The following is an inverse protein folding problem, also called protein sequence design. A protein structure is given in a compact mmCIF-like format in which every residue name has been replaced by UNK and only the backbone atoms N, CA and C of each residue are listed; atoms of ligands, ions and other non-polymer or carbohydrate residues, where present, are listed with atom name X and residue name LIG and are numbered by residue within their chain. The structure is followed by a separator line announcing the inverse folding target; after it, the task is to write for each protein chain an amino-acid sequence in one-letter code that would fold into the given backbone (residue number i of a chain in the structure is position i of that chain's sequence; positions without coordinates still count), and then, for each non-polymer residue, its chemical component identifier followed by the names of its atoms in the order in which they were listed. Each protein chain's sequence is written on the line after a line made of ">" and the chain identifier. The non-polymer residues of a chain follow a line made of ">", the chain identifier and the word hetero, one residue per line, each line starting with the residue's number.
data_IF_402698081455
#
_entry.id   IF_402698081455
#
_cell.length_a   1.000
_cell.length_b   1.000
_cell.length_c   1.000
_cell.angle_alpha   90.00
_cell.angle_beta   90.00
_cell.angle_gamma   90.00
#
_symmetry.space_group_name_H-M   'P 1'
#
loop_
_entity.id
_entity.type
_entity.pdbx_description
1 polymer ?
#
# COMPACT_ATOMS: atom_id res chain seq x y z
N UNK A 1 33.85 -16.91 33.96
CA UNK A 1 33.40 -15.24 32.96
C UNK A 1 32.26 -16.60 32.21
N UNK A 2 30.91 -16.05 32.56
CA UNK A 2 30.33 -17.33 32.24
C UNK A 2 29.41 -16.77 30.96
N UNK A 3 29.19 -17.59 29.94
CA UNK A 3 29.09 -17.26 28.38
C UNK A 3 27.02 -17.04 28.50
N UNK A 4 27.14 -16.08 27.58
CA UNK A 4 26.30 -15.65 27.23
C UNK A 4 25.83 -16.47 26.09
N UNK A 5 24.19 -17.41 26.25
CA UNK A 5 23.92 -18.76 25.19
C UNK A 5 22.69 -17.83 23.97
N UNK A 6 23.65 -18.17 22.84
CA UNK A 6 23.23 -17.70 21.66
C UNK A 6 21.77 -17.01 21.39
N UNK A 7 20.77 -17.33 22.32
CA UNK A 7 19.33 -16.79 22.60
C UNK A 7 18.91 -15.04 23.14
N UNK A 8 19.72 -14.90 23.94
CA UNK A 8 19.73 -13.46 24.10
C UNK A 8 19.74 -12.57 22.65
N UNK A 9 20.08 -12.53 22.07
CA UNK A 9 20.61 -11.72 20.75
C UNK A 9 19.30 -11.76 19.85
N UNK A 10 18.56 -12.93 19.94
CA UNK A 10 17.14 -12.80 18.67
C UNK A 10 16.23 -11.90 19.57
N UNK A 11 15.98 -11.84 20.82
CA UNK A 11 14.89 -10.75 21.76
C UNK A 11 15.09 -9.23 21.38
N UNK A 12 15.92 -8.75 20.64
CA UNK A 12 15.73 -7.09 20.83
C UNK A 12 15.36 -6.73 19.17
N UNK A 13 14.62 -7.56 18.65
CA UNK A 13 14.11 -7.04 17.33
C UNK A 13 12.59 -6.41 17.24
N UNK A 14 11.92 -6.53 18.22
CA UNK A 14 10.80 -6.07 18.87
C UNK A 14 10.93 -4.81 19.87
N UNK A 15 10.51 -3.45 19.50
CA UNK A 15 10.32 -2.61 20.48
C UNK A 15 11.51 -1.46 20.72
N UNK A 16 11.33 -0.42 20.15
CA UNK A 16 11.44 1.02 21.21
C UNK A 16 10.61 2.05 20.20
N UNK A 17 10.36 3.09 20.55
CA UNK A 17 9.29 3.58 20.15
C UNK A 17 9.88 5.31 21.09
N UNK A 18 9.77 6.45 20.22
CA UNK A 18 9.73 7.65 21.06
C UNK A 18 9.21 8.90 19.59
N UNK A 19 8.04 9.39 20.47
CA UNK A 19 7.45 10.62 19.74
C UNK A 19 8.20 11.61 19.08
N UNK A 20 7.19 12.48 17.98
CA UNK A 20 7.17 13.24 17.76
C UNK A 20 5.24 13.79 17.30
N UNK A 21 5.84 14.82 17.58
CA UNK A 21 4.38 15.77 18.00
C UNK A 21 3.28 15.31 16.21
N UNK A 22 2.26 15.67 16.91
CA UNK A 22 1.25 15.53 15.61
C UNK A 22 0.81 16.69 15.49
N UNK A 23 1.37 16.60 13.84
CA UNK A 23 1.20 17.80 13.10
C UNK A 23 0.13 17.47 12.67
N UNK A 24 -1.10 18.42 12.35
CA UNK A 24 -2.59 18.69 11.96
C UNK A 24 -2.49 18.39 10.59
N UNK A 25 -2.27 17.37 9.68
CA UNK A 25 -2.29 17.13 8.50
C UNK A 25 -4.10 17.40 7.89
N UNK A 26 -3.86 18.42 7.04
CA UNK A 26 -5.09 18.98 6.86
C UNK A 26 -5.76 18.11 5.37
N UNK A 27 -6.92 17.30 5.96
CA UNK A 27 -7.02 16.81 4.70
C UNK A 27 -6.91 17.41 3.28
N UNK A 28 -5.95 17.35 2.31
CA UNK A 28 -6.38 17.62 1.10
C UNK A 28 -7.31 16.68 0.15
N UNK A 29 -8.03 17.05 -0.01
CA UNK A 29 -9.38 16.77 -0.67
C UNK A 29 -8.54 16.48 -2.41
N UNK A 30 -7.33 15.78 -2.80
CA UNK A 30 -7.10 15.57 -4.66
C UNK A 30 -8.22 15.04 -5.34
N UNK A 31 -8.48 15.69 -6.27
CA UNK A 31 -9.70 14.86 -7.40
C UNK A 31 -8.19 13.96 -7.72
N UNK A 32 -9.19 12.52 -7.54
CA UNK A 32 -8.62 11.55 -8.43
C UNK A 32 -9.21 11.77 -9.90
N UNK A 33 -8.83 11.88 -10.98
CA UNK A 33 -9.00 12.44 -12.57
C UNK A 33 -9.30 10.66 -12.88
N UNK A 34 -10.58 10.61 -12.97
CA UNK A 34 -10.86 9.16 -13.43
C UNK A 34 -11.60 9.70 -14.51
N UNK A 35 -10.66 9.72 -15.89
CA UNK A 35 -10.91 9.83 -17.37
C UNK A 35 -12.15 8.31 -17.33
N UNK A 36 -12.03 7.63 -16.82
CA UNK A 36 -13.61 6.56 -16.79
C UNK A 36 -14.74 7.27 -16.75
N UNK A 37 -15.28 7.44 -18.22
CA UNK A 37 -16.74 7.47 -18.05
C UNK A 37 -17.06 6.19 -17.52
N UNK A 38 -19.07 5.96 -17.79
CA UNK A 38 -19.53 5.07 -17.20
C UNK A 38 -19.22 3.82 -17.01
N UNK A 39 -19.08 2.84 -15.71
CA UNK A 39 -18.36 1.83 -15.70
C UNK A 39 -19.42 0.87 -14.78
N UNK A 40 -19.37 -0.43 -15.39
CA UNK A 40 -19.69 -1.62 -14.38
C UNK A 40 -19.08 -1.60 -12.82
N UNK A 41 -20.11 -2.38 -11.97
CA UNK A 41 -20.07 -2.30 -10.96
C UNK A 41 -20.95 -4.01 -10.60
N UNK A 42 -19.99 -4.73 -9.20
CA UNK A 42 -20.83 -6.20 -9.41
C UNK A 42 -22.27 -6.30 -9.65
N UNK A 43 -22.92 -5.33 -9.30
CA UNK A 43 -24.72 -5.40 -9.44
C UNK A 43 -25.10 -4.49 -10.57
N UNK A 44 -24.72 -3.91 -10.75
CA UNK A 44 -25.01 -2.80 -11.45
C UNK A 44 -24.25 -1.90 -12.35
N UNK A 45 -24.18 -0.33 -12.43
CA UNK A 45 -23.63 0.33 -13.25
C UNK A 45 -23.20 1.38 -12.81
N UNK A 46 -22.14 2.35 -12.56
CA UNK A 46 -21.87 3.69 -12.09
C UNK A 46 -21.32 4.91 -12.67
N UNK A 47 -22.64 5.32 -12.58
CA UNK A 47 -22.46 6.69 -14.14
C UNK A 47 -22.02 7.67 -13.53
N UNK A 48 -20.81 7.80 -14.14
CA UNK A 48 -19.84 9.19 -13.95
C UNK A 48 -20.64 10.33 -15.00
N UNK A 49 -20.98 10.13 -16.01
CA UNK A 49 -21.79 10.89 -16.73
C UNK A 49 -22.52 12.01 -16.30
N UNK A 50 -23.05 11.30 -15.20
CA UNK A 50 -24.24 12.09 -14.44
C UNK A 50 -24.28 13.13 -13.64
N UNK A 51 -22.84 13.40 -13.73
CA UNK A 51 -22.36 14.73 -12.55
C UNK A 51 -21.44 15.42 -13.89
N UNK A 52 -21.79 15.96 -14.80
CA UNK A 52 -20.64 16.14 -15.90
C UNK A 52 -19.42 17.37 -15.55
N UNK A 53 -19.80 18.11 -14.39
CA UNK A 53 -19.51 18.84 -13.81
C UNK A 53 -18.07 18.50 -12.69
N UNK A 54 -18.02 17.32 -12.32
CA UNK A 54 -17.30 16.50 -11.83
C UNK A 54 -16.17 16.21 -12.13
N UNK A 55 -14.75 16.28 -11.93
CA UNK A 55 -13.43 15.42 -12.77
C UNK A 55 -12.98 14.62 -11.29
N UNK A 56 -13.36 13.72 -10.43
CA UNK A 56 -13.34 13.18 -9.51
C UNK A 56 -14.04 11.93 -9.18
N UNK A 57 -14.62 11.47 -10.46
CA UNK A 57 -15.31 10.26 -10.81
C UNK A 57 -16.69 10.01 -9.99
N UNK A 58 -17.16 11.31 -9.11
CA UNK A 58 -18.52 11.29 -8.76
C UNK A 58 -19.40 10.69 -9.91
N UNK A 59 -20.71 10.05 -9.18
CA UNK A 59 -21.61 9.48 -10.20
C UNK A 59 -22.68 8.80 -9.15
N UNK A 60 -23.70 8.21 -9.95
CA UNK A 60 -24.46 7.18 -9.15
C UNK A 60 -24.67 6.13 -9.70
N UNK A 61 -24.32 5.29 -8.68
CA UNK A 61 -24.72 3.60 -8.81
C UNK A 61 -26.06 3.60 -9.02
N UNK A 62 -26.34 2.91 -9.98
CA UNK A 62 -27.77 1.28 -10.17
C UNK A 62 -27.72 -0.19 -10.33
N UNK A 63 -28.14 -0.13 -9.37
CA UNK A 63 -27.48 -1.96 -8.90
C UNK A 63 -28.48 -2.35 -8.36
N UNK A 64 -28.93 -3.94 -8.47
CA UNK A 64 -29.56 -4.04 -7.94
C UNK A 64 -28.95 -5.24 -6.62
N UNK A 65 -29.52 -5.05 -5.41
CA UNK A 65 -29.06 -5.56 -3.93
C UNK A 65 -29.90 -4.74 -2.77
N UNK A 66 -29.64 -5.20 -1.47
CA UNK A 66 -30.44 -3.99 -0.49
C UNK A 66 -31.98 -4.56 -0.43
N UNK A 67 -32.21 -5.41 -0.56
CA UNK A 67 -33.73 -5.20 -0.94
C UNK A 67 -34.69 -4.80 -2.25
N UNK A 68 -33.84 -4.55 -3.50
CA UNK A 68 -34.43 -3.64 -4.56
C UNK A 68 -33.25 -4.47 -5.53
N UNK A 69 -34.39 -4.96 -6.63
CA UNK A 69 -33.67 -4.47 -7.98
C UNK A 69 -33.86 -3.80 -9.21
N UNK A 70 -33.02 -2.36 -8.34
CA UNK A 70 -33.58 -1.32 -9.39
C UNK A 70 -32.46 -1.34 -10.59
N UNK A 71 -31.47 -1.92 -10.52
CA UNK A 71 -30.72 -2.21 -12.17
C UNK A 71 -31.14 -2.67 -12.98
N UNK A 72 -32.07 -4.36 -12.84
CA UNK A 72 -32.65 -5.15 -13.51
C UNK A 72 -33.76 -4.23 -14.15
N UNK A 73 -34.61 -3.57 -13.27
CA UNK A 73 -35.83 -2.93 -13.57
C UNK A 73 -35.25 -1.46 -14.62
N UNK A 74 -34.25 -0.80 -14.11
CA UNK A 74 -34.07 0.44 -15.35
C UNK A 74 -33.67 -0.29 -16.45
N UNK A 75 -32.79 -1.39 -16.33
CA UNK A 75 -32.89 -2.50 -17.59
C UNK A 75 -34.03 -2.56 -18.51
N UNK A 76 -34.82 -2.97 -17.30
CA UNK A 76 -35.88 -3.29 -18.34
C UNK A 76 -36.97 -2.34 -18.68
N UNK A 77 -36.89 -1.46 -18.36
CA UNK A 77 -37.63 0.03 -19.28
C UNK A 77 -37.31 1.14 -19.53
N UNK A 78 -35.52 0.37 -20.54
CA UNK A 78 -35.29 1.17 -21.43
C UNK A 78 -33.93 2.05 -21.22
N UNK A 79 -33.50 1.93 -19.85
CA UNK A 79 -32.35 2.44 -19.83
C UNK A 79 -32.13 3.71 -19.70
N UNK A 80 -30.74 4.45 -19.94
CA UNK A 80 -30.68 6.02 -20.04
C UNK A 80 -31.53 6.67 -21.12
N UNK A 81 -31.74 5.64 -22.46
CA UNK A 81 -32.43 5.99 -23.08
C UNK A 81 -34.01 6.55 -22.85
N UNK A 82 -34.71 6.07 -21.96
CA UNK A 82 -35.96 5.91 -21.55
C UNK A 82 -35.88 7.11 -20.00
N UNK A 83 -35.08 6.49 -19.14
CA UNK A 83 -34.88 7.40 -17.72
C UNK A 83 -34.25 8.56 -17.74
N UNK A 84 -33.09 8.33 -18.23
CA UNK A 84 -31.80 9.67 -18.39
C UNK A 84 -30.86 8.78 -17.81
N UNK A 85 -30.12 9.66 -17.40
CA UNK A 85 -29.14 9.26 -16.19
C UNK A 85 -29.68 9.81 -14.56
N UNK A 86 -29.31 8.67 -13.77
CA UNK A 86 -29.66 8.73 -12.68
C UNK A 86 -29.14 9.46 -11.89
N UNK A 87 -29.87 10.61 -11.28
CA UNK A 87 -29.44 11.68 -10.44
C UNK A 87 -29.88 11.40 -8.94
N UNK A 88 -29.70 11.11 -8.44
CA UNK A 88 -30.19 10.44 -6.84
C UNK A 88 -29.69 9.13 -6.80
N UNK A 89 -28.77 8.97 -5.16
CA UNK A 89 -28.67 7.92 -4.62
C UNK A 89 -29.96 7.17 -4.78
N UNK A 90 -30.08 6.06 -4.06
CA UNK A 90 -31.18 5.32 -3.45
C UNK A 90 -32.16 6.37 -2.09
N UNK A 91 -33.55 6.17 -2.15
CA UNK A 91 -34.18 6.85 -1.12
C UNK A 91 -35.04 6.08 -0.14
N UNK A 92 -35.91 6.34 0.92
CA UNK A 92 -36.77 5.83 0.75
C UNK A 92 -38.28 6.90 0.41
N UNK A 93 -39.11 5.88 -0.15
CA UNK A 93 -40.37 6.72 -1.08
C UNK A 93 -41.40 5.65 -0.01
N UNK A 94 -42.62 6.31 1.07
CA UNK A 94 -43.63 5.69 1.19
C UNK A 94 -42.74 4.21 2.03
N UNK A 95 -41.51 4.00 2.58
CA UNK A 95 -41.53 2.48 2.79
C UNK A 95 -41.13 1.42 1.55
N UNK A 96 -40.74 2.33 0.58
CA UNK A 96 -40.10 1.30 -0.53
C UNK A 96 -39.10 2.19 -1.10
N UNK A 97 -38.25 1.25 -1.54
CA UNK A 97 -36.74 1.56 -2.17
C UNK A 97 -37.24 2.37 -3.38
N UNK A 98 -36.87 3.83 -3.79
CA UNK A 98 -37.17 4.01 -4.51
C UNK A 98 -35.40 5.02 -5.68
N UNK A 99 -35.71 5.60 -6.62
CA UNK A 99 -34.19 5.90 -7.13
C UNK A 99 -34.87 7.04 -8.38
N UNK A 100 -34.14 8.25 -8.46
CA UNK A 100 -34.34 9.30 -9.48
C UNK A 100 -33.45 9.18 -10.90
N UNK A 101 -34.30 9.45 -11.56
CA UNK A 101 -33.46 9.68 -12.61
C UNK A 101 -33.59 10.61 -13.75
N UNK A 102 -33.70 11.07 -15.04
CA UNK A 102 -33.59 12.34 -15.59
C UNK A 102 -34.81 12.65 -15.59
N UNK A 103 -35.73 11.59 -16.10
CA UNK A 103 -37.46 11.64 -16.59
C UNK A 103 -38.08 10.81 -15.26
N UNK A 104 -37.98 10.99 -14.42
CA UNK A 104 -38.27 9.96 -13.18
C UNK A 104 -38.11 9.46 -12.48
N UNK A 105 -38.94 8.65 -11.71
CA UNK A 105 -38.22 8.03 -10.53
C UNK A 105 -38.68 6.59 -10.80
N UNK A 106 -38.14 5.30 -10.37
CA UNK A 106 -38.32 3.84 -10.10
C UNK A 106 -38.74 3.81 -8.50
N UNK A 107 -39.38 3.29 -8.29
CA UNK A 107 -39.88 2.74 -7.16
C UNK A 107 -39.95 1.15 -6.82
N UNK A 108 -39.37 0.25 -6.54
CA UNK A 108 -39.08 -0.89 -5.96
C UNK A 108 -40.45 -1.42 -5.45
N UNK A 109 -40.81 -2.65 -6.07
CA UNK A 109 -42.13 -3.69 -5.34
C UNK A 109 -41.71 -4.37 -4.52
N UNK A 110 -41.87 -4.95 -3.62
CA UNK A 110 -41.08 -5.69 -3.12
C UNK A 110 -41.61 -7.48 -3.40
N UNK A 111 -43.40 -6.85 -3.27
CA UNK A 111 -44.61 -8.13 -3.07
C UNK A 111 -44.16 -8.57 -4.69
N UNK A 112 -44.31 -7.61 -5.83
CA UNK A 112 -44.43 -8.02 -7.12
C UNK A 112 -43.19 -8.26 -7.63
N UNK A 113 -42.35 -8.03 -7.17
CA UNK A 113 -40.82 -7.77 -7.61
C UNK A 113 -40.68 -7.10 -8.62
N UNK A 114 -41.07 -5.94 -8.73
CA UNK A 114 -41.25 -5.31 -10.18
C UNK A 114 -40.66 -3.73 -9.68
N UNK A 115 -40.45 -2.66 -10.60
CA UNK A 115 -40.63 -1.48 -10.31
C UNK A 115 -41.24 -0.84 -10.92
N UNK A 116 -42.15 0.33 -10.47
CA UNK A 116 -42.68 0.97 -11.31
C UNK A 116 -42.13 2.61 -11.67
N UNK A 117 -42.15 3.06 -12.58
CA UNK A 117 -41.94 4.74 -12.62
C UNK A 117 -43.26 5.85 -12.17
N UNK A 118 -42.41 6.53 -11.76
CA UNK A 118 -43.13 7.76 -11.22
C UNK A 118 -42.88 8.81 -11.72
N UNK A 119 -43.77 9.85 -11.80
CA UNK A 119 -43.25 10.98 -11.96
C UNK A 119 -42.83 11.89 -10.73
N UNK A 120 -41.95 13.16 -10.99
CA UNK A 120 -41.72 13.73 -9.86
C UNK A 120 -42.84 14.97 -9.02
N UNK A 121 -43.94 14.67 -9.63
CA UNK A 121 -44.99 15.09 -8.87
C UNK A 121 -46.01 14.57 -7.91
N UNK A 122 -45.28 13.57 -8.16
CA UNK A 122 -45.45 12.49 -6.38
C UNK A 122 -44.78 12.70 -5.35
N UNK A 123 -43.07 13.46 -5.50
CA UNK A 123 -42.45 13.40 -4.67
C UNK A 123 -42.76 14.51 -3.85
N UNK A 124 -42.34 14.63 -2.12
CA UNK A 124 -42.22 16.11 -1.49
C UNK A 124 -41.56 17.29 -2.37
N UNK A 125 -41.84 18.23 -2.87
CA UNK A 125 -41.24 19.61 -3.03
C UNK A 125 -41.04 18.79 -4.53
N UNK A 126 -41.53 18.16 -5.17
CA UNK A 126 -41.43 17.27 -6.82
C UNK A 126 -39.70 17.47 -6.96
N UNK A 127 -39.21 16.94 -5.99
CA UNK A 127 -37.55 16.76 -6.20
C UNK A 127 -37.26 15.81 -5.22
N UNK A 128 -35.88 14.75 -5.44
CA UNK A 128 -35.77 13.46 -4.26
C UNK A 128 -35.03 14.12 -3.33
N UNK A 129 -34.99 14.05 -1.87
CA UNK A 129 -34.22 14.24 -0.90
C UNK A 129 -33.16 14.90 -1.00
N UNK A 130 -32.63 15.94 -0.35
CA UNK A 130 -31.40 16.58 -0.56
C UNK A 130 -29.91 15.52 -0.52
N UNK A 131 -30.45 14.53 0.70
CA UNK A 131 -29.37 13.79 1.27
C UNK A 131 -29.30 12.60 0.06
N UNK A 132 -30.24 12.26 -1.07
CA UNK A 132 -29.83 11.16 -2.24
C UNK A 132 -29.26 11.61 -3.25
N UNK A 133 -29.94 13.51 -3.37
CA UNK A 133 -28.98 14.33 -4.52
C UNK A 133 -27.22 13.87 -4.90
N UNK A 134 -27.26 13.83 -3.85
CA UNK A 134 -25.54 13.91 -3.37
C UNK A 134 -24.82 12.65 -4.26
N UNK A 135 -24.01 13.25 -5.38
CA UNK A 135 -23.05 11.79 -5.83
C UNK A 135 -22.60 11.24 -4.98
N UNK A 136 -22.69 9.84 -4.94
CA UNK A 136 -22.03 8.68 -4.97
C UNK A 136 -20.22 9.06 -5.43
N UNK A 137 -19.36 8.63 -4.73
CA UNK A 137 -18.05 8.58 -5.27
C UNK A 137 -17.83 6.86 -5.82
N UNK A 138 -16.72 6.37 -6.71
CA UNK A 138 -16.68 5.19 -6.78
C UNK A 138 -16.56 4.36 -5.81
N UNK A 139 -17.32 3.07 -5.92
CA UNK A 139 -17.04 2.34 -4.67
C UNK A 139 -15.66 1.21 -5.20
N UNK A 140 -15.27 1.65 -6.09
CA UNK A 140 -13.34 1.18 -6.22
C UNK A 140 -12.37 2.46 -6.20
N UNK A 141 -11.36 2.05 -5.44
CA UNK A 141 -10.11 2.90 -6.28
C UNK A 141 -8.95 2.03 -6.60
N UNK A 142 -8.22 2.52 -7.54
CA UNK A 142 -6.69 1.81 -8.18
C UNK A 142 -5.94 2.95 -8.18
N UNK A 143 -4.52 2.94 -8.00
CA UNK A 143 -3.27 3.37 -8.20
C UNK A 143 -2.26 2.59 -8.57
N UNK A 144 -1.19 3.28 -9.49
CA UNK A 144 0.17 2.62 -9.46
C UNK A 144 1.11 3.79 -9.43
N UNK A 145 2.33 3.61 -8.63
CA UNK A 145 3.62 4.28 -8.59
C UNK A 145 4.28 4.13 -9.28
N UNK A 146 4.69 5.54 -10.16
CA UNK A 146 5.67 5.48 -10.94
C UNK A 146 6.40 6.30 -10.65
N UNK A 147 7.50 6.05 -11.24
CA UNK A 147 8.41 4.61 -11.14
C UNK A 147 8.30 3.78 -9.69
N UNK A 148 7.93 2.59 -10.48
CA UNK A 148 7.44 1.23 -9.45
C UNK A 148 8.86 1.07 -8.84
N UNK A 149 8.96 1.18 -7.73
CA UNK A 149 9.93 0.48 -6.44
C UNK A 149 10.56 -0.59 -7.00
N UNK A 150 11.88 -0.43 -7.40
CA UNK A 150 12.87 -2.05 -7.57
C UNK A 150 12.76 -3.15 -7.20
N UNK A 151 12.64 -3.90 -7.73
CA UNK A 151 12.78 -5.46 -7.29
C UNK A 151 14.48 -5.65 -6.94
N UNK A 152 15.00 -6.69 -5.67
CA UNK A 152 16.41 -7.04 -5.07
C UNK A 152 16.22 -8.25 -4.33
N UNK A 153 16.76 -8.22 -3.55
CA UNK A 153 17.16 -9.11 -2.36
C UNK A 153 16.75 -8.52 -1.29
N UNK A 154 16.77 -9.12 0.07
CA UNK A 154 17.05 -8.54 1.67
C UNK A 154 18.59 -8.88 1.75
N UNK A 155 19.22 -9.44 0.96
CA UNK A 155 20.44 -9.23 1.97
C UNK A 155 20.49 -9.94 3.20
N UNK A 156 20.35 -11.51 3.02
CA UNK A 156 20.31 -12.32 4.26
C UNK A 156 21.75 -12.34 4.99
N UNK A 157 20.96 -12.86 6.37
CA UNK A 157 22.26 -12.61 7.56
C UNK A 157 22.27 -14.05 7.32
N UNK A 158 21.53 -14.96 6.53
CA UNK A 158 22.91 -15.62 6.65
C UNK A 158 23.39 -16.60 5.58
N UNK A 159 24.66 -16.36 5.54
CA UNK A 159 24.82 -17.01 3.71
C UNK A 159 24.49 -18.35 3.21
N UNK A 160 23.84 -19.24 4.01
CA UNK A 160 22.70 -20.46 3.32
C UNK A 160 21.80 -20.31 2.15
N UNK A 161 21.58 -18.35 2.03
CA UNK A 161 20.23 -18.57 1.15
C UNK A 161 20.79 -17.28 0.02
N UNK A 162 21.48 -16.74 0.18
CA UNK A 162 21.59 -15.84 -1.09
C UNK A 162 22.72 -14.89 -0.68
N UNK A 163 23.20 -14.23 -1.37
CA UNK A 163 23.79 -12.70 -1.66
C UNK A 163 24.07 -12.42 -0.60
N UNK A 164 25.10 -12.26 0.28
CA UNK A 164 25.11 -11.34 1.44
C UNK A 164 25.82 -10.12 1.78
N UNK A 165 25.75 -9.28 2.39
CA UNK A 165 26.74 -8.12 2.25
C UNK A 165 28.01 -8.22 2.46
N UNK A 166 28.26 -9.30 3.19
CA UNK A 166 29.81 -9.76 3.73
C UNK A 166 30.17 -10.67 3.26
N UNK A 167 29.80 -11.34 1.86
CA UNK A 167 30.60 -12.77 1.34
C UNK A 167 31.82 -12.37 0.70
N UNK A 168 32.73 -13.04 0.27
CA UNK A 168 33.95 -12.52 -0.76
C UNK A 168 33.63 -11.99 -1.68
N UNK A 169 33.70 -10.76 -2.35
CA UNK A 169 33.57 -9.88 -3.24
C UNK A 169 32.47 -9.28 -2.87
N UNK A 170 31.56 -9.13 -2.32
CA UNK A 170 30.44 -8.49 -1.65
C UNK A 170 30.71 -7.32 -1.41
N UNK A 171 29.25 -6.49 -1.66
CA UNK A 171 29.24 -4.84 -1.70
C UNK A 171 29.88 -4.25 -0.38
N UNK A 172 30.19 -4.79 0.23
CA UNK A 172 30.85 -3.91 1.34
C UNK A 172 32.68 -4.26 1.43
N UNK A 173 32.88 -5.32 1.11
CA UNK A 173 33.87 -5.59 0.60
C UNK A 173 34.72 -4.62 -0.47
N UNK A 174 34.10 -4.66 -1.59
CA UNK A 174 34.15 -3.11 -2.83
C UNK A 174 34.24 -2.46 -2.07
N UNK A 175 33.20 -1.64 -1.14
CA UNK A 175 33.00 0.14 -0.54
C UNK A 175 34.30 -0.17 0.26
N UNK A 176 34.81 -1.45 1.12
CA UNK A 176 36.05 -0.81 2.08
C UNK A 176 36.92 -0.56 0.59
N UNK A 177 37.35 -1.75 -0.25
CA UNK A 177 38.45 -1.34 -1.04
C UNK A 177 38.29 -0.10 -1.65
N UNK A 178 37.29 0.23 -1.92
CA UNK A 178 37.17 1.87 -3.14
C UNK A 178 37.43 3.23 -1.52
N UNK A 179 37.18 3.07 -0.71
CA UNK A 179 37.12 3.83 0.65
C UNK A 179 39.02 3.83 0.73
N UNK A 180 39.15 2.75 1.04
CA UNK A 180 40.70 2.92 0.78
C UNK A 180 41.54 3.38 -0.03
N UNK A 181 41.18 3.56 -1.42
CA UNK A 181 41.82 3.21 -2.33
C UNK A 181 41.41 4.75 -2.17
N UNK A 182 40.76 5.63 -2.06
CA UNK A 182 40.93 6.85 -2.48
C UNK A 182 41.08 7.82 -0.84
N UNK A 183 41.19 7.48 0.43
CA UNK A 183 41.72 8.05 1.66
C UNK A 183 42.66 7.57 1.77
N UNK A 184 43.36 6.31 1.77
CA UNK A 184 44.12 5.89 2.76
C UNK A 184 43.34 5.03 3.55
N UNK A 185 42.73 4.84 4.16
CA UNK A 185 41.59 4.41 5.31
C UNK A 185 40.90 3.36 5.18
N UNK A 186 40.88 1.96 5.80
CA UNK A 186 39.65 1.50 5.75
C UNK A 186 38.63 1.37 6.23
N UNK A 187 37.41 1.99 5.90
CA UNK A 187 36.28 2.19 7.21
C UNK A 187 35.49 0.50 7.45
N UNK A 188 36.56 -0.45 7.44
CA UNK A 188 35.81 -1.61 7.88
C UNK A 188 34.09 -1.99 8.09
N UNK A 189 33.36 -1.52 6.57
CA UNK A 189 32.00 -2.14 6.94
C UNK A 189 31.72 -2.92 6.94
N UNK A 190 32.81 -3.93 5.81
CA UNK A 190 32.32 -5.34 5.91
C UNK A 190 32.54 -6.32 7.22
N UNK A 191 33.79 -6.07 7.72
CA UNK A 191 34.32 -6.76 9.06
C UNK A 191 32.62 -6.39 9.99
N UNK A 192 32.64 -5.20 10.40
CA UNK A 192 31.02 -4.65 11.49
C UNK A 192 30.27 -5.34 11.15
N UNK A 193 29.48 -5.16 9.34
CA UNK A 193 28.54 -6.13 8.98
C UNK A 193 28.47 -7.67 9.58
N UNK A 194 29.67 -8.10 9.17
CA UNK A 194 29.70 -9.52 9.66
C UNK A 194 29.87 -10.11 11.29
N UNK A 195 29.66 -8.73 12.14
CA UNK A 195 30.40 -8.97 13.62
C UNK A 195 28.55 -8.45 13.87
N UNK A 196 28.25 -8.24 13.29
CA UNK A 196 26.99 -7.79 14.05
C UNK A 196 25.40 -8.09 13.36
N UNK A 197 25.42 -8.54 11.91
CA UNK A 197 24.13 -9.19 11.51
C UNK A 197 24.49 -10.75 10.63
N UNK A 198 25.34 -11.44 11.62
CA UNK A 198 25.63 -12.67 11.60
C UNK A 198 24.69 -13.81 11.95
N UNK A 199 23.61 -14.06 11.23
CA UNK A 199 22.77 -15.27 11.79
C UNK A 199 22.26 -16.46 10.76
N UNK A 200 23.99 -17.31 10.90
CA UNK A 200 23.72 -18.63 10.17
C UNK A 200 22.51 -19.68 10.15
N UNK A 201 21.78 -19.70 11.61
CA UNK A 201 20.65 -20.36 11.87
C UNK A 201 19.59 -19.77 11.69
N UNK A 202 19.16 -18.28 10.76
CA UNK A 202 17.96 -17.84 10.57
C UNK A 202 17.97 -17.43 9.41
N UNK A 203 17.81 -18.04 8.40
CA UNK A 203 17.44 -18.06 7.12
C UNK A 203 16.83 -16.75 6.50
N UNK A 204 15.24 -16.63 7.16
CA UNK A 204 14.82 -15.04 7.65
C UNK A 204 15.55 -14.07 7.74
N UNK A 205 16.48 -13.71 8.38
CA UNK A 205 16.92 -12.91 9.29
C UNK A 205 18.09 -11.77 7.82
N UNK A 206 17.83 -10.82 7.74
CA UNK A 206 18.62 -9.49 7.03
C UNK A 206 18.03 -8.46 6.98
N UNK A 207 17.66 -7.41 5.87
CA UNK A 207 18.17 -6.57 5.49
C UNK A 207 16.35 -5.71 4.43
N UNK A 208 15.43 -6.64 4.59
CA UNK A 208 14.23 -6.76 4.14
C UNK A 208 13.74 -5.16 4.27
N UNK A 209 13.82 -4.49 5.72
CA UNK A 209 13.02 -2.82 5.94
C UNK A 209 14.27 -2.10 4.99
N UNK A 210 15.62 -2.31 4.84
CA UNK A 210 16.78 -1.63 4.01
C UNK A 210 16.60 -1.88 2.93
N UNK A 211 16.14 -2.67 2.18
CA UNK A 211 15.14 -2.91 0.94
C UNK A 211 13.86 -2.49 0.66
N UNK A 212 13.08 -2.37 1.22
CA UNK A 212 11.75 -1.61 0.97
C UNK A 212 12.15 0.13 1.18
N UNK A 213 12.80 0.28 1.91
CA UNK A 213 13.47 1.51 2.10
C UNK A 213 13.73 2.50 1.12
N UNK A 214 14.85 1.39 0.64
CA UNK A 214 15.92 2.22 -0.66
C UNK A 214 15.10 1.92 -1.65
N UNK A 215 14.23 0.65 -2.31
CA UNK A 215 13.02 0.85 -3.57
C UNK A 215 12.65 1.78 -3.59
N UNK A 216 11.68 2.41 -2.25
CA UNK A 216 10.69 3.76 -2.33
C UNK A 216 11.79 5.09 -2.71
N UNK A 217 13.01 4.89 -2.52
CA UNK A 217 14.05 6.47 -1.70
C UNK A 217 14.48 6.44 -2.93
N UNK A 218 15.35 5.22 -3.45
CA UNK A 218 16.78 5.82 -4.52
C UNK A 218 15.73 5.16 -6.18
N UNK A 219 16.38 6.09 -6.76
CA UNK A 219 16.50 5.21 -8.22
C UNK A 219 17.22 4.01 -8.54
N UNK A 220 16.23 2.90 -9.18
CA UNK A 220 17.21 1.93 -9.60
C UNK A 220 18.85 1.79 -10.25
N UNK A 221 19.40 1.25 -9.61
CA UNK A 221 20.55 0.90 -10.39
C UNK A 221 20.98 -0.11 -11.75
N UNK A 222 21.03 0.32 -12.87
CA UNK A 222 20.29 -0.22 -14.10
C UNK A 222 21.72 -0.79 -14.72
N UNK A 223 23.15 -0.52 -14.30
CA UNK A 223 23.96 -0.85 -15.25
C UNK A 223 25.23 -1.04 -13.46
N UNK A 224 26.35 -1.98 -14.14
CA UNK A 224 27.61 -2.11 -13.33
C UNK A 224 28.19 -0.62 -13.79
N UNK A 225 29.29 -0.75 -12.70
CA UNK A 225 30.21 0.42 -12.74
C UNK A 225 31.57 0.08 -12.24
N UNK A 226 32.29 0.76 -12.63
CA UNK A 226 34.16 0.50 -12.96
C UNK A 226 34.38 1.48 -12.09
N UNK A 227 35.19 1.88 -11.25
CA UNK A 227 36.16 2.26 -10.70
C UNK A 227 37.11 2.26 -10.24
N UNK A 228 38.40 2.70 -10.11
CA UNK A 228 39.95 2.61 -10.05
C UNK A 228 40.21 0.90 -10.13
N UNK A 229 39.67 0.13 -11.22
CA UNK A 229 39.64 -1.16 -11.40
C UNK A 229 38.61 -2.07 -10.64
N UNK A 230 38.01 -1.80 -9.69
CA UNK A 230 36.83 -1.94 -8.64
C UNK A 230 35.31 -1.95 -9.35
N UNK A 231 34.59 -3.51 -10.15
CA UNK A 231 33.67 -3.35 -10.79
C UNK A 231 32.48 -3.46 -9.45
N UNK A 232 31.65 -2.67 -9.71
CA UNK A 232 30.40 -2.93 -8.84
C UNK A 232 29.38 -3.10 -9.77
N UNK A 233 28.99 -4.64 -9.72
CA UNK A 233 27.84 -4.90 -10.46
C UNK A 233 26.45 -4.06 -9.69
N UNK A 234 25.27 -4.39 -10.48
CA UNK A 234 24.03 -3.81 -10.10
C UNK A 234 23.27 -4.37 -8.78
N UNK A 235 23.79 -5.74 -8.35
CA UNK A 235 23.77 -6.22 -6.83
C UNK A 235 24.42 -5.60 -5.92
N UNK A 236 25.71 -4.95 -6.29
CA UNK A 236 26.70 -4.57 -5.70
C UNK A 236 26.04 -2.86 -5.25
N UNK A 237 25.13 -2.39 -6.31
CA UNK A 237 24.66 -0.78 -5.63
C UNK A 237 23.67 -1.22 -5.16
N UNK A 238 22.81 -1.75 -5.43
CA UNK A 238 21.69 -2.32 -4.60
C UNK A 238 22.22 -2.32 -3.24
N UNK A 239 22.69 -3.40 -3.12
CA UNK A 239 23.25 -3.75 -1.77
C UNK A 239 23.71 -2.90 -1.17
N UNK A 240 24.28 -1.78 -1.48
CA UNK A 240 25.08 -0.84 -0.58
C UNK A 240 23.82 0.77 -0.61
N UNK A 241 22.55 0.36 -1.08
CA UNK A 241 21.81 0.98 -0.66
C UNK A 241 21.24 0.91 0.29
N UNK A 242 20.66 -0.72 0.40
CA UNK A 242 19.78 -0.96 1.04
C UNK A 242 20.59 -1.35 2.56
N UNK A 243 21.99 -1.39 2.94
CA UNK A 243 22.22 -1.64 3.78
C UNK A 243 22.38 0.03 4.74
N UNK A 244 22.81 0.81 3.42
CA UNK A 244 22.68 2.59 4.00
C UNK A 244 21.45 2.93 4.95
N UNK A 245 19.88 2.63 3.65
CA UNK A 245 18.58 2.54 4.36
C UNK A 245 17.88 1.62 5.33
N UNK A 246 19.07 0.51 5.95
CA UNK A 246 18.63 -0.36 7.05
C UNK A 246 18.21 0.38 8.01
N UNK A 247 19.00 1.13 8.15
CA UNK A 247 18.88 2.53 9.71
C UNK A 247 18.06 4.00 9.52
N UNK A 248 16.54 3.62 8.42
CA UNK A 248 16.00 4.53 8.36
C UNK A 248 14.92 4.86 9.38
N UNK A 249 14.96 6.22 9.70
CA UNK A 249 13.39 6.15 11.10
C UNK A 249 12.40 6.18 10.00
N UNK A 250 11.27 5.94 10.87
CA UNK A 250 9.78 5.89 10.06
C UNK A 250 9.22 7.84 9.83
N UNK A 251 8.79 8.44 8.70
CA UNK A 251 8.51 9.67 8.51
C UNK A 251 7.26 9.54 9.70
N UNK A 252 6.37 8.56 9.72
CA UNK A 252 4.78 8.11 9.83
C UNK A 252 4.99 6.62 9.67
N UNK A 253 4.08 6.10 10.70
CA UNK A 253 3.80 4.31 11.36
C UNK A 253 2.50 4.32 12.04
N UNK A 254 2.53 3.44 11.50
CA UNK A 254 0.49 2.85 11.96
C UNK A 254 0.69 1.33 12.74
N UNK A 255 -0.05 0.41 12.92
CA UNK A 255 0.34 -0.40 13.86
C UNK A 255 1.66 -1.09 14.43
N UNK A 256 1.43 -2.01 14.88
CA UNK A 256 3.26 -2.38 15.74
C UNK A 256 3.14 -2.41 16.90
N UNK A 257 4.71 -2.80 17.69
CA UNK A 257 4.86 -2.92 18.97
C UNK A 257 4.19 -2.13 20.01
N UNK A 258 4.29 -1.12 19.52
CA UNK A 258 3.45 0.26 20.60
C UNK A 258 1.94 0.43 20.46
N UNK A 259 1.57 -0.04 18.63
CA UNK A 259 -0.10 0.81 18.07
C UNK A 259 -1.15 -0.58 18.08
N UNK A 260 -0.58 -1.87 18.35
CA UNK A 260 -1.36 -3.04 18.48
C UNK A 260 -1.38 -3.29 17.18
N UNK A 261 -2.34 -4.35 16.47
CA UNK A 261 -2.19 -4.92 15.22
C UNK A 261 -2.96 -3.54 14.27
N UNK A 262 -2.39 -3.60 13.14
CA UNK A 262 -2.62 -2.30 12.06
C UNK A 262 -4.13 -2.26 12.32
N UNK A 263 -5.13 -1.17 12.21
CA UNK A 263 -6.25 -0.93 12.07
C UNK A 263 -6.75 -1.23 10.09
N UNK A 264 -7.33 -1.81 9.65
CA UNK A 264 -7.57 -1.78 8.13
C UNK A 264 -7.99 -0.63 7.78
N UNK A 265 -9.28 0.67 8.36
CA UNK A 265 -8.84 1.96 8.43
C UNK A 265 -7.28 2.39 8.31
N UNK A 266 -6.46 2.42 8.95
CA UNK A 266 -5.06 2.75 8.74
C UNK A 266 -4.42 2.63 7.07
N UNK A 267 -4.84 1.14 6.75
CA UNK A 267 -4.25 0.75 5.07
C UNK A 267 -5.14 1.00 4.37
N UNK A 268 -6.74 1.29 4.56
CA UNK A 268 -6.98 2.03 3.16
C UNK A 268 -7.40 3.86 3.06
N UNK A 269 -6.91 4.23 4.58
CA UNK A 269 -6.59 5.93 4.39
C UNK A 269 -5.50 6.13 3.63
N UNK A 270 -4.08 4.99 4.20
CA UNK A 270 -2.91 4.92 3.20
C UNK A 270 -2.59 4.62 1.47
N UNK A 271 -3.54 3.91 1.45
CA UNK A 271 -3.32 3.53 0.27
C UNK A 271 -4.11 4.28 -0.76
N UNK A 272 -5.34 4.95 -0.38
CA UNK A 272 -6.21 6.14 -1.46
C UNK A 272 -4.97 7.68 -1.09
N UNK A 273 -4.39 7.98 -0.10
CA UNK A 273 -3.56 9.17 0.21
C UNK A 273 -2.18 9.10 -0.69
N UNK A 274 -1.46 7.97 -0.12
CA UNK A 274 -0.26 8.41 -0.68
C UNK A 274 0.05 7.23 -2.10
N UNK A 275 -0.25 5.88 -2.18
CA UNK A 275 -0.29 5.38 -3.34
C UNK A 275 -1.63 6.06 -4.40
N UNK A 276 -2.57 6.39 -4.03
CA UNK A 276 -3.56 7.05 -4.69
C UNK A 276 -3.13 8.30 -5.40
N UNK A 277 -3.28 8.97 -4.46
CA UNK A 277 -3.19 10.67 -4.71
C UNK A 277 -1.95 11.37 -4.72
N UNK A 278 -1.05 11.08 -3.68
CA UNK A 278 0.60 11.38 -3.82
C UNK A 278 1.22 10.72 -5.19
N UNK A 279 0.93 9.55 -5.16
CA UNK A 279 1.71 8.68 -6.22
C UNK A 279 3.17 8.05 -5.43
N UNK A 280 3.16 7.96 -4.26
CA UNK A 280 4.10 7.34 -3.29
C UNK A 280 3.50 5.67 -2.62
N UNK A 281 4.83 5.24 -3.06
CA UNK A 281 4.34 3.76 -1.95
C UNK A 281 4.82 3.79 -0.67
N UNK A 282 4.91 2.77 0.12
CA UNK A 282 5.13 2.85 2.01
C UNK A 282 4.92 1.19 2.01
N UNK A 283 5.98 1.06 2.96
CA UNK A 283 6.29 -0.22 3.58
C UNK A 283 5.20 -1.06 4.16
N UNK A 284 4.77 -1.94 3.90
CA UNK A 284 4.09 -2.88 4.29
C UNK A 284 4.40 -4.29 5.60
N UNK A 285 4.95 -4.11 6.51
CA UNK A 285 5.41 -5.21 7.35
C UNK A 285 4.67 -6.04 7.90
N UNK A 286 4.85 -7.75 7.88
CA UNK A 286 4.24 -8.36 8.13
C UNK A 286 5.04 -9.21 9.06
N UNK A 287 3.90 -10.20 10.19
CA UNK A 287 4.67 -10.82 11.15
C UNK A 287 4.28 -12.12 10.71
N UNK A 288 5.26 -12.62 10.54
CA UNK A 288 5.16 -14.34 9.88
C UNK A 288 4.80 -15.35 11.08
N UNK A 289 5.08 -14.77 12.54
CA UNK A 289 5.69 -16.22 13.39
C UNK A 289 6.71 -16.24 13.79
N UNK A 290 6.79 -16.85 14.82
CA UNK A 290 8.46 -17.14 15.30
C UNK A 290 9.47 -16.01 15.16
N UNK A 291 8.91 -14.74 15.30
CA UNK A 291 9.91 -13.69 15.39
C UNK A 291 9.93 -13.43 13.65
N UNK A 292 9.57 -14.19 13.25
CA UNK A 292 10.07 -13.30 11.49
C UNK A 292 9.19 -12.73 10.95
N UNK A 293 10.26 -11.42 10.63
CA UNK A 293 9.54 -10.31 9.67
C UNK A 293 9.74 -9.84 8.66
N UNK A 294 8.76 -9.62 7.55
CA UNK A 294 9.17 -9.10 6.35
C UNK A 294 8.32 -7.80 6.00
N UNK A 295 9.16 -6.71 5.33
CA UNK A 295 9.18 -5.37 5.08
C UNK A 295 9.16 -5.42 3.29
N UNK A 296 8.11 -5.23 2.44
CA UNK A 296 7.84 -5.21 1.17
C UNK A 296 7.48 -3.45 0.61
N UNK A 297 7.84 -3.01 -0.03
CA UNK A 297 7.27 -1.62 -0.21
C UNK A 297 6.21 -1.74 -1.25
N UNK A 298 5.07 -1.20 -1.10
CA UNK A 298 3.71 -1.53 -1.95
C UNK A 298 3.74 -0.15 -2.56
N UNK A 299 3.56 -0.27 -4.26
CA UNK A 299 3.07 0.51 -5.22
C UNK A 299 2.38 0.48 -6.11
N UNK A 300 1.34 -0.29 -5.86
CA UNK A 300 0.13 -0.78 -6.38
C UNK A 300 -1.27 -1.15 -5.45
N UNK A 301 -2.62 -0.80 -6.16
CA UNK A 301 -3.17 -1.03 -5.48
C UNK A 301 -4.81 -1.32 -6.61
N UNK A 302 -5.53 -2.02 -6.26
CA UNK A 302 -6.81 -2.36 -6.40
C UNK A 302 -7.72 -2.22 -5.21
N UNK A 303 -8.73 -1.50 -5.10
CA UNK A 303 -9.84 -2.07 -3.59
C UNK A 303 -11.19 -1.35 -4.71
N UNK A 304 -12.34 -2.16 -3.81
CA UNK A 304 -13.94 -1.84 -4.15
C UNK A 304 -14.24 -2.00 -2.68
N UNK A 305 -15.11 -1.53 -2.58
CA UNK A 305 -16.41 -1.82 -1.28
C UNK A 305 -17.51 -1.27 -1.20
N UNK A 306 -18.56 -1.77 -0.91
CA UNK A 306 -19.73 -1.74 -0.80
C UNK A 306 -20.42 -1.70 0.49
N UNK A 307 -21.29 -1.06 0.55
CA UNK A 307 -22.25 -0.72 2.12
C UNK A 307 -23.03 -2.14 2.35
N UNK A 308 -22.52 -2.21 3.43
CA UNK A 308 -22.79 -3.70 4.72
C UNK A 308 -24.44 -3.50 4.30
N UNK A 309 -25.17 -4.44 4.40
CA UNK A 309 -26.11 -4.99 3.72
C UNK A 309 -27.24 -4.61 5.28
N UNK A 310 -26.69 -4.82 6.42
CA UNK A 310 -27.53 -4.95 7.78
C UNK A 310 -26.47 -4.09 9.05
N UNK A 311 -25.46 -3.45 8.78
CA UNK A 311 -24.86 -2.38 9.29
C UNK A 311 -25.09 -1.30 8.93
N UNK A 312 -25.95 0.12 8.36
CA UNK A 312 -25.60 1.03 8.15
C UNK A 312 -24.59 1.96 8.85
N UNK A 313 -23.99 2.55 7.99
CA UNK A 313 -22.35 3.25 8.45
C UNK A 313 -21.18 2.09 7.95
N UNK A 314 -21.11 1.29 7.87
CA UNK A 314 -20.22 0.26 7.47
C UNK A 314 -19.78 -0.33 5.89
N UNK A 315 -18.90 -0.64 5.52
CA UNK A 315 -18.81 -0.73 4.61
C UNK A 315 -17.76 -1.96 4.71
N UNK A 316 -18.49 -3.06 3.55
CA UNK A 316 -17.38 -4.25 3.09
C UNK A 316 -16.41 -3.75 1.92
N UNK A 317 -14.65 -3.98 2.27
CA UNK A 317 -14.16 -3.91 1.49
C UNK A 317 -13.22 -4.73 1.30
N UNK A 318 -13.00 -5.01 -0.25
CA UNK A 318 -11.56 -5.84 -0.87
C UNK A 318 -10.61 -4.94 -1.43
N UNK A 319 -9.23 -5.60 -0.90
CA UNK A 319 -8.11 -4.42 -1.53
C UNK A 319 -7.37 -5.92 -2.27
N UNK A 320 -6.76 -5.81 -3.18
CA UNK A 320 -5.31 -6.31 -3.42
C UNK A 320 -4.24 -4.97 -3.63
N UNK A 321 -3.31 -5.80 -3.51
CA UNK A 321 -1.99 -4.67 -3.46
C UNK A 321 -0.72 -5.51 -3.85
N UNK A 322 0.08 -4.74 -4.57
CA UNK A 322 1.15 -5.57 -5.27
C UNK A 322 2.65 -4.72 -5.10
N UNK A 323 3.47 -5.55 -4.65
CA UNK A 323 4.51 -4.91 -3.33
C UNK A 323 6.10 -5.26 -4.69
N UNK A 324 7.05 -4.74 -4.24
CA UNK A 324 8.25 -5.11 -5.18
C UNK A 324 8.78 -6.60 -4.36
N UNK A 325 9.51 -7.44 -5.35
CA UNK A 325 9.55 -8.37 -4.82
C UNK A 325 11.28 -8.26 -4.41
N UNK A 326 12.12 -9.21 -3.23
CA UNK A 326 13.12 -9.50 -2.51
C UNK A 326 13.46 -10.54 -2.80
N UNK A 327 13.17 -11.41 -3.45
CA UNK A 327 13.64 -12.54 -4.19
C UNK A 327 13.79 -12.89 -6.02
N UNK A 328 14.71 -11.94 -6.29
CA UNK A 328 14.67 -11.63 -7.98
C UNK A 328 16.17 -12.58 -7.98
N UNK A 329 16.42 -12.77 -9.65
CA UNK A 329 18.13 -12.51 -9.61
C UNK A 329 18.76 -11.45 -9.17
N UNK A 330 20.06 -12.05 -8.71
CA UNK A 330 20.87 -10.54 -8.18
C UNK A 330 21.10 -9.25 -8.67
N UNK A 331 21.46 -9.46 -10.20
CA UNK A 331 20.97 -8.37 -11.09
C UNK A 331 19.89 -7.90 -12.42
N UNK A 332 18.97 -8.33 -11.68
CA UNK A 332 17.72 -7.83 -11.96
C UNK A 332 17.57 -6.36 -11.78
N UNK A 333 16.40 -6.01 -13.33
CA UNK A 333 16.86 -4.77 -13.12
C UNK A 333 15.14 -4.34 -13.71
N UNK A 334 14.32 -3.70 -12.80
CA UNK A 334 12.53 -3.23 -13.09
C UNK A 334 12.22 -3.68 -11.69
N UNK A 335 11.06 -4.01 -11.92
CA UNK A 335 10.03 -4.75 -10.33
C UNK A 335 9.55 -6.16 -10.77
N UNK A 336 9.90 -6.87 -10.12
CA UNK A 336 8.82 -7.86 -10.22
C UNK A 336 7.83 -8.12 -9.50
N UNK A 337 6.78 -8.26 -9.49
CA UNK A 337 5.13 -8.18 -8.53
C UNK A 337 5.43 -9.26 -7.09
N UNK A 338 5.24 -9.10 -5.91
CA UNK A 338 4.95 -9.90 -5.42
C UNK A 338 3.93 -10.18 -4.46
N UNK A 339 2.92 -10.81 -3.75
CA UNK A 339 3.44 -12.16 -4.15
C UNK A 339 3.47 -13.00 -5.14
N UNK A 340 2.62 -12.32 -6.38
CA UNK A 340 3.29 -12.46 -7.69
C UNK A 340 2.19 -11.68 -8.70
N UNK A 341 1.90 -12.06 -10.13
CA UNK A 341 1.11 -11.37 -10.61
C UNK A 341 -0.39 -10.72 -10.34
N UNK A 342 -0.78 -11.40 -9.29
CA UNK A 342 -2.50 -11.56 -9.06
C UNK A 342 -2.31 -10.68 -7.91
N UNK A 343 -1.00 -9.93 -6.71
CA UNK A 343 -1.06 -9.29 -5.67
C UNK A 343 -1.25 -10.13 -4.60
N UNK A 344 -1.66 -9.43 -3.51
CA UNK A 344 -2.11 -9.91 -2.80
C UNK A 344 -3.65 -8.78 -2.01
N UNK A 345 -4.90 -10.32 -1.77
CA UNK A 345 -5.85 -9.56 -1.08
C UNK A 345 -6.23 -9.47 -0.09
N UNK A 346 -6.57 -8.43 0.44
CA UNK A 346 -7.24 -8.18 1.77
C UNK A 346 -8.39 -8.40 2.08
N UNK A 347 -9.40 -8.71 2.86
CA UNK A 347 -10.79 -8.61 3.05
C UNK A 347 -10.90 -7.53 4.68
N UNK A 348 -12.03 -6.32 4.70
CA UNK A 348 -12.31 -5.91 5.83
C UNK A 348 -13.54 -5.13 5.84
N UNK A 349 -13.99 -4.87 7.04
CA UNK A 349 -14.71 -3.96 7.28
C UNK A 349 -13.98 -2.15 7.43
N UNK A 350 -14.72 -1.31 6.87
CA UNK A 350 -14.31 -0.03 7.53
C UNK A 350 -15.88 0.53 7.77
N UNK A 351 -15.93 1.69 9.27
CA UNK A 351 -17.02 2.57 9.20
C UNK A 351 -16.91 4.14 9.11
N UNK A 352 -17.82 4.55 8.68
CA UNK A 352 -17.70 5.91 8.08
C UNK A 352 -17.85 5.76 6.34
N UNK A 353 -17.05 7.52 5.97
CA UNK A 353 -16.83 7.49 4.68
C UNK A 353 -15.17 6.47 4.63
N UNK A 354 -15.60 5.57 3.49
CA UNK A 354 -14.80 4.53 3.05
C UNK A 354 -13.41 5.02 2.58
N UNK A 355 -13.17 6.44 2.12
CA UNK A 355 -12.20 7.44 1.88
C UNK A 355 -11.57 8.17 2.82
N UNK A 356 -12.37 8.11 4.25
CA UNK A 356 -11.17 8.36 5.19
C UNK A 356 -12.08 8.20 5.97
N UNK A 357 -12.35 6.64 6.63
CA UNK A 357 -12.72 5.06 7.84
C UNK A 357 -12.43 6.23 8.99
N UNK A 358 -13.08 6.17 9.83
CA UNK A 358 -12.54 6.45 11.09
C UNK A 358 -12.24 4.82 11.96
N UNK A 359 -12.46 3.60 11.89
CA UNK A 359 -12.32 2.12 12.36
C UNK A 359 -12.63 1.43 11.43
N UNK A 360 -12.09 0.10 11.57
CA UNK A 360 -12.40 -1.22 10.62
C UNK A 360 -11.90 -2.20 11.18
N UNK A 361 -12.45 -3.37 10.65
CA UNK A 361 -11.64 -4.77 11.64
C UNK A 361 -11.98 -5.65 10.11
N UNK A 362 -10.75 -6.55 10.38
CA UNK A 362 -10.28 -7.39 9.85
C UNK A 362 -11.71 -8.47 9.64
N UNK A 363 -11.47 -9.09 8.14
CA UNK A 363 -12.75 -10.01 7.95
C UNK A 363 -12.33 -11.28 6.86
N UNK A 364 -12.79 -12.34 6.81
CA UNK A 364 -12.01 -13.40 5.95
C UNK A 364 -11.43 -13.95 6.38
N UNK A 365 -10.03 -14.81 5.56
CA UNK A 365 -8.47 -14.84 5.31
C UNK A 365 -7.43 -13.83 5.81
N UNK A 366 -8.03 -12.82 5.93
CA UNK A 366 -7.45 -11.42 6.53
C UNK A 366 -7.39 -10.95 7.87
N UNK A 367 -8.25 -11.88 8.44
CA UNK A 367 -7.95 -11.68 9.76
C UNK A 367 -6.78 -12.26 10.84
N UNK A 368 -6.13 -13.25 10.25
CA UNK A 368 -5.29 -14.01 11.03
C UNK A 368 -4.58 -14.95 10.50
N UNK A 369 -3.74 -15.03 10.73
CA UNK A 369 -2.47 -16.05 9.89
C UNK A 369 -1.04 -15.81 9.20
N UNK A 370 -0.38 -16.56 8.67
CA UNK A 370 0.66 -16.06 8.42
C UNK A 370 0.53 -15.38 7.42
N UNK A 371 1.18 -14.27 6.93
CA UNK A 371 0.81 -13.02 6.00
C UNK A 371 -0.34 -12.90 5.53
N UNK A 372 -1.22 -13.12 6.57
CA UNK A 372 -2.77 -13.02 6.28
C UNK A 372 -3.24 -11.12 6.40
N UNK A 373 -1.96 -10.35 7.36
CA UNK A 373 -2.69 -8.81 7.03
C UNK A 373 -1.04 -8.35 7.15
N UNK A 374 -0.96 -6.97 6.99
CA UNK A 374 0.40 -6.56 7.30
C UNK A 374 0.16 -6.06 8.72
N UNK A 375 1.26 -5.99 9.86
CA UNK A 375 1.13 -5.81 11.53
C UNK A 375 1.09 -4.19 11.67
N UNK A 376 2.15 -4.03 10.42
CA UNK A 376 2.68 -1.99 10.35
C UNK A 376 2.70 -1.93 9.18
N UNK A 377 2.46 -0.81 9.07
CA UNK A 377 2.59 0.13 7.56
C UNK A 377 3.19 1.42 7.95
N UNK A 378 4.39 1.90 7.16
CA UNK A 378 5.12 2.98 7.35
C UNK A 378 5.68 3.49 6.32
N UNK A 379 6.45 4.68 6.14
CA UNK A 379 7.36 5.29 5.20
C UNK A 379 8.76 5.91 5.99
N UNK A 380 9.79 5.47 4.86
CA UNK A 380 11.07 5.70 5.43
C UNK A 380 11.51 7.33 5.71
N UNK A 381 11.91 7.95 6.75
CA UNK A 381 12.80 9.11 6.84
C UNK A 381 14.19 8.87 6.77
N UNK A 382 14.78 9.56 5.19
CA UNK A 382 16.20 8.72 4.82
C UNK A 382 17.09 9.66 6.06
N UNK A 383 16.78 11.34 6.25
CA UNK A 383 17.57 12.20 7.16
C UNK A 383 17.78 11.70 8.92
N UNK A 384 16.79 10.98 9.12
CA UNK A 384 17.04 10.75 10.49
C UNK A 384 17.17 9.40 10.77
N UNK A 385 18.23 8.94 11.35
CA UNK A 385 18.53 7.14 11.66
C UNK A 385 17.64 6.85 12.77
N UNK A 386 17.38 5.41 13.06
CA UNK A 386 17.07 5.08 14.06
C UNK A 386 18.01 5.03 15.39
N UNK A 387 17.42 5.42 16.45
CA UNK A 387 18.11 5.89 17.81
C UNK A 387 18.34 4.66 18.86
N UNK A 388 18.20 3.33 18.54
CA UNK A 388 18.31 2.15 19.78
C UNK A 388 19.95 1.63 19.24
N UNK A 389 20.49 1.30 18.27
CA UNK A 389 21.64 0.51 17.81
C UNK A 389 21.85 1.47 16.61
N UNK A 390 23.09 1.43 16.26
CA UNK A 390 23.81 1.29 14.70
C UNK A 390 23.66 -0.02 14.20
N UNK A 391 22.24 0.20 13.04
CA UNK A 391 21.96 -0.50 12.74
C UNK A 391 22.78 -0.60 11.46
N UNK A 392 23.60 0.44 11.14
CA UNK A 392 24.65 0.08 9.56
C UNK A 392 25.91 0.60 10.48
N UNK A 393 26.73 0.16 9.71
CA UNK A 393 27.94 0.16 10.07
C UNK A 393 28.47 1.87 9.88
N UNK A 394 29.20 2.60 10.80
CA UNK A 394 29.33 3.60 11.10
C UNK A 394 30.34 4.57 9.65
N UNK A 395 31.19 3.53 8.96
CA UNK A 395 32.19 3.99 8.06
C UNK A 395 31.37 3.96 6.54
N UNK A 396 29.64 3.37 6.71
CA UNK A 396 29.32 3.67 5.56
C UNK A 396 28.55 4.71 5.06
N UNK A 397 28.71 5.71 4.66
CA UNK A 397 28.65 7.68 3.53
C UNK A 397 28.03 6.87 3.23
N UNK A 398 26.72 8.04 3.12
CA UNK A 398 25.85 8.14 1.77
C UNK A 398 26.45 8.75 0.42
N UNK A 399 27.44 9.99 0.93
CA UNK A 399 27.85 10.38 -0.31
C UNK A 399 29.01 10.07 -0.90
N UNK A 400 29.56 8.62 -0.29
CA UNK A 400 30.70 8.02 -1.06
C UNK A 400 29.58 6.95 -1.87
N UNK A 401 28.70 6.76 -1.55
CA UNK A 401 27.52 5.78 -2.00
C UNK A 401 26.95 6.29 -3.23
N UNK A 402 26.74 7.42 -2.92
CA UNK A 402 26.23 8.59 -4.24
C UNK A 402 27.28 8.51 -5.17
N UNK A 403 28.62 8.78 -4.78
CA UNK A 403 29.75 9.08 -5.98
C UNK A 403 30.24 7.45 -6.31
N UNK A 404 30.09 6.56 -6.22
CA UNK A 404 29.96 4.96 -6.38
C UNK A 404 29.07 5.31 -7.74
N UNK A 405 27.75 5.36 -7.19
CA UNK A 405 26.52 5.08 -7.94
C UNK A 405 26.48 6.28 -8.86
N UNK A 406 27.20 7.39 -9.27
CA UNK A 406 26.88 8.96 -9.82
C UNK A 406 28.01 7.83 -11.11
N UNK A 407 29.39 7.24 -10.94
CA UNK A 407 30.13 7.11 -11.83
C UNK A 407 29.65 6.28 -12.83
N UNK A 408 29.85 6.47 -14.05
CA UNK A 408 29.15 6.34 -15.50
C UNK A 408 30.42 6.34 -16.38
N UNK A 409 30.64 5.57 -17.14
CA UNK A 409 31.96 5.55 -17.61
C UNK A 409 31.98 6.70 -18.87
#
# INVERSE_FOLDING_TARGET
>A
MSGMTVWGRIRAFAAACSLVAAAALQPFVASAQSDAGDYPIADGQFFTEAVPNRNDGAGFAVEDGQGAKLWTAFKAQGGVDTLGYPISRRFDFRGDVAQAFQNGFLVWNADHGSAERLDFSQLPGRKPPATAVQADFPPTASAEVEPAPWSGWWWPASPSVGPTLYAPGSPLQKYDQYVTAVTGDNPDTFGWERQEVYFPGTTWAGHCNGFAAAALLEPEPTAPVDLLGITFSVADLKGLLVDYHFGDAAAWSFGGADGGDLNPADLQRMLLNWVGSAGKGFVLTYDMGGGEVWSYPVYRFESYWNMDPVAPDTWQVTTTVWMADMNVPPNFVGTQPYPGPNGKTFTYTVQGDPRNPSDGTWTGDSRAGRFSHPGRIWYPEASVRGNERDLVSPGLDRKTVATILAASD
#
